data_IF_648613224777
#
_entry.id   IF_648613224777
#
_cell.length_a   1.000
_cell.length_b   1.000
_cell.length_c   1.000
_cell.angle_alpha   90.00
_cell.angle_beta   90.00
_cell.angle_gamma   90.00
#
_symmetry.space_group_name_H-M   'P 1'
#
loop_
_entity.id
_entity.type
_entity.pdbx_description
1 polymer ?
#
# COMPACT_ATOMS: atom_id res chain seq x y z
N UNK A 1 -6.81 -1.01 -0.44
CA UNK A 1 -5.74 -0.28 -1.11
C UNK A 1 -6.25 1.41 -1.40
N UNK A 2 -5.64 2.34 -0.37
CA UNK A 2 -5.72 3.56 -0.53
C UNK A 2 -4.61 4.21 -1.51
N UNK A 3 -5.51 4.59 -2.61
CA UNK A 3 -4.13 5.39 -3.44
C UNK A 3 -4.12 4.54 -5.00
N UNK A 4 -5.33 4.70 -6.11
CA UNK A 4 -4.91 4.60 -6.96
C UNK A 4 -3.99 5.02 -8.32
N UNK A 5 -2.77 5.10 -7.86
CA UNK A 5 -1.33 5.40 -7.99
C UNK A 5 -1.05 3.94 -9.13
N UNK A 6 -0.06 4.28 -9.85
CA UNK A 6 0.44 3.25 -10.90
C UNK A 6 0.50 1.82 -9.69
N UNK A 7 1.76 2.15 -8.41
CA UNK A 7 2.17 1.21 -7.13
C UNK A 7 0.70 0.87 -6.85
N UNK A 8 0.02 1.60 -6.07
CA UNK A 8 -1.38 1.06 -5.61
C UNK A 8 -2.12 0.11 -6.25
N UNK A 9 -2.33 1.03 -7.83
CA UNK A 9 -3.14 -0.31 -8.65
C UNK A 9 -2.13 -1.74 -8.73
N UNK A 10 -0.76 -1.53 -8.67
CA UNK A 10 -0.06 -2.91 -8.67
C UNK A 10 -0.42 -4.09 -7.28
N UNK A 11 -0.47 -3.41 -6.21
CA UNK A 11 -0.45 -3.77 -4.88
C UNK A 11 -1.84 -4.55 -4.67
N UNK A 12 -3.35 -3.55 -5.32
CA UNK A 12 -4.55 -4.03 -5.49
C UNK A 12 -4.25 -5.88 -6.22
N UNK A 13 -3.49 -5.72 -7.38
CA UNK A 13 -4.10 -6.77 -8.40
C UNK A 13 -2.65 -7.66 -7.46
N UNK A 14 -1.62 -7.67 -6.83
CA UNK A 14 -1.46 -8.47 -6.01
C UNK A 14 -2.25 -9.03 -4.78
N UNK A 15 -2.58 -8.64 -4.08
CA UNK A 15 -3.81 -8.53 -3.21
C UNK A 15 -5.15 -9.95 -3.82
N UNK A 16 -5.63 -9.29 -5.01
CA UNK A 16 -6.40 -9.95 -5.91
C UNK A 16 -5.75 -11.54 -5.95
N UNK A 17 -4.64 -11.38 -6.59
CA UNK A 17 -3.85 -12.74 -6.84
C UNK A 17 -3.66 -13.69 -5.83
N UNK A 18 -3.42 -12.76 -4.80
CA UNK A 18 -3.15 -14.11 -3.36
C UNK A 18 -4.90 -14.31 -3.02
N UNK A 19 -5.81 -14.30 -3.42
CA UNK A 19 -6.87 -14.42 -2.92
C UNK A 19 -7.66 -13.49 -1.95
N UNK A 20 -7.32 -11.96 -2.14
CA UNK A 20 -7.84 -11.19 -1.22
C UNK A 20 -8.90 -10.41 -1.68
N UNK A 21 -9.81 -10.46 -0.96
CA UNK A 21 -10.47 -9.50 -1.49
C UNK A 21 -10.46 -7.83 -1.72
N UNK A 22 -10.85 -7.41 -2.30
CA UNK A 22 -9.89 -6.23 -2.50
C UNK A 22 -10.32 -4.76 -3.19
N UNK A 23 -10.54 -3.55 -2.64
CA UNK A 23 -11.12 -2.62 -2.95
C UNK A 23 -10.17 -1.51 -2.88
N UNK A 24 -10.08 -0.84 -4.14
CA UNK A 24 -8.98 0.44 -4.29
C UNK A 24 -9.88 1.52 -4.62
N UNK A 25 -9.26 2.91 -3.66
CA UNK A 25 -9.49 3.94 -3.57
C UNK A 25 -8.69 4.65 -4.26
N UNK A 26 -9.26 5.67 -5.44
CA UNK A 26 -9.35 6.58 -5.78
C UNK A 26 -10.29 7.64 -5.68
N UNK A 27 -9.84 9.18 -5.28
CA UNK A 27 -9.74 10.48 -4.98
C UNK A 27 -10.67 11.10 -5.97
N UNK A 28 -10.47 11.07 -7.24
CA UNK A 28 -10.89 11.53 -8.53
C UNK A 28 -12.84 10.11 -8.76
N UNK A 29 -13.63 10.14 -8.79
CA UNK A 29 -14.67 10.12 -9.23
C UNK A 29 -14.77 9.39 -10.35
N UNK A 30 -14.39 10.53 -11.26
CA UNK A 30 -14.15 10.91 -13.01
C UNK A 30 -12.91 8.94 -12.80
N UNK A 31 -11.89 9.27 -11.95
CA UNK A 31 -11.04 7.83 -12.40
C UNK A 31 -11.44 6.72 -11.86
N UNK A 32 -12.30 6.88 -11.17
CA UNK A 32 -12.98 5.82 -10.69
C UNK A 32 -13.68 5.06 -11.54
N UNK A 33 -14.80 5.97 -12.14
CA UNK A 33 -15.56 5.75 -13.19
C UNK A 33 -15.11 5.56 -14.87
N UNK A 34 -14.19 5.74 -15.53
CA UNK A 34 -13.22 5.16 -16.19
C UNK A 34 -12.47 3.71 -15.75
N UNK A 35 -12.13 3.77 -14.89
CA UNK A 35 -11.66 2.16 -14.35
C UNK A 35 -12.49 1.61 -14.22
N UNK A 36 -13.67 1.20 -13.84
CA UNK A 36 -14.81 0.85 -14.14
C UNK A 36 -15.41 0.22 -15.38
N UNK A 37 -15.03 1.37 -15.99
CA UNK A 37 -15.91 1.36 -17.39
C UNK A 37 -14.43 0.60 -18.23
N UNK A 38 -13.60 1.05 -17.96
CA UNK A 38 -12.29 0.35 -18.84
C UNK A 38 -11.54 -1.06 -18.39
N UNK A 39 -11.90 -1.14 -17.53
CA UNK A 39 -10.56 -2.61 -16.48
C UNK A 39 -9.36 -1.83 -16.28
N UNK A 40 -9.12 -0.53 -16.92
CA UNK A 40 -7.13 -0.13 -16.73
C UNK A 40 -7.20 0.59 -15.89
N UNK A 41 -5.85 1.46 -15.64
CA UNK A 41 -5.84 2.39 -14.77
C UNK A 41 -5.15 3.16 -16.11
N UNK A 42 -4.87 4.45 -15.76
CA UNK A 42 -3.93 5.18 -16.83
C UNK A 42 -2.52 5.76 -15.91
N UNK A 43 -2.50 5.85 -15.00
CA UNK A 43 -1.21 5.83 -14.02
C UNK A 43 -0.52 4.01 -14.52
N UNK A 44 -1.01 3.07 -14.87
CA UNK A 44 -0.56 1.79 -15.48
C UNK A 44 -1.05 1.33 -16.48
N UNK A 45 -0.54 1.85 -18.14
CA UNK A 45 -1.14 1.70 -18.86
C UNK A 45 -0.64 0.05 -19.71
N UNK A 46 -1.90 -0.47 -19.94
CA UNK A 46 -1.56 -1.72 -20.80
C UNK A 46 -1.77 -2.54 -20.46
N UNK A 47 -1.61 -2.79 -18.58
CA UNK A 47 -2.47 -3.64 -17.60
C UNK A 47 -3.56 -3.54 -17.25
N UNK A 48 -4.37 -4.55 -17.30
CA UNK A 48 -5.78 -5.00 -17.28
C UNK A 48 -6.23 -5.10 -15.66
N UNK A 49 -7.01 -4.66 -15.20
CA UNK A 49 -7.45 -4.52 -13.59
C UNK A 49 -7.53 -6.18 -13.53
N UNK A 50 -7.25 -6.47 -12.02
CA UNK A 50 -8.13 -8.19 -11.85
C UNK A 50 -9.41 -8.10 -11.51
N UNK A 51 -9.80 -9.12 -11.72
CA UNK A 51 -11.45 -9.33 -11.96
C UNK A 51 -11.81 -9.12 -10.49
N UNK A 52 -12.78 -8.81 -10.07
CA UNK A 52 -13.20 -9.00 -8.62
C UNK A 52 -12.81 -7.31 -7.40
N UNK A 53 -11.74 -6.94 -8.34
CA UNK A 53 -11.30 -5.29 -7.44
C UNK A 53 -12.58 -4.40 -7.63
N UNK A 54 -12.99 -4.50 -6.19
CA UNK A 54 -14.09 -3.23 -6.26
C UNK A 54 -13.36 -1.70 -6.54
N UNK A 55 -13.56 -0.92 -6.37
CA UNK A 55 -13.38 0.21 -6.91
C UNK A 55 -13.83 1.34 -6.68
N UNK A 56 -13.34 2.05 -5.66
CA UNK A 56 -14.41 3.33 -5.21
C UNK A 56 -13.61 4.49 -5.02
N UNK A 57 -14.59 6.01 -4.81
CA UNK A 57 -14.26 6.64 -4.16
C UNK A 57 -14.71 7.50 -2.84
N UNK A 58 -15.49 5.92 -2.02
CA UNK A 58 -15.57 6.39 -0.98
C UNK A 58 -14.31 5.74 -0.09
N UNK A 59 -13.76 6.72 0.40
CA UNK A 59 -12.97 5.98 1.60
C UNK A 59 -13.38 5.39 2.68
N UNK A 60 -14.48 5.61 3.31
CA UNK A 60 -14.79 4.92 4.51
C UNK A 60 -15.57 3.65 4.13
N UNK A 61 -15.80 3.23 2.74
CA UNK A 61 -15.71 1.97 1.92
C UNK A 61 -14.52 1.04 2.09
N UNK A 62 -13.71 1.92 1.28
CA UNK A 62 -12.58 1.42 1.61
C UNK A 62 -11.85 0.89 2.39
N UNK A 63 -11.99 1.75 3.88
CA UNK A 63 -11.74 1.46 4.97
C UNK A 63 -11.94 -0.05 5.99
N UNK A 64 -13.09 -0.43 5.36
CA UNK A 64 -13.85 -1.41 5.54
C UNK A 64 -13.42 -2.65 5.12
N UNK A 65 -12.06 -3.31 5.55
CA UNK A 65 -11.01 -3.87 5.48
C UNK A 65 -10.58 -4.44 6.44
N UNK A 66 -9.57 -5.95 6.55
CA UNK A 66 -8.95 -6.34 7.74
C UNK A 66 -7.25 -6.07 7.52
N UNK A 67 -6.75 -4.90 6.42
CA UNK A 67 -5.82 -4.71 6.08
C UNK A 67 -6.10 -3.60 5.54
N UNK A 68 -4.88 -2.46 5.62
CA UNK A 68 -5.07 -0.82 4.71
C UNK A 68 -3.66 -0.89 4.47
N UNK A 69 -3.92 -0.78 2.91
CA UNK A 69 -2.52 -0.74 2.61
C UNK A 69 -2.59 1.05 1.76
N UNK A 70 -1.69 1.69 2.46
CA UNK A 70 -1.53 3.38 1.86
C UNK A 70 -0.68 3.49 1.11
N UNK A 71 -1.17 3.31 -0.57
CA UNK A 71 0.03 3.45 -1.80
C UNK A 71 -0.47 5.32 -2.54
N UNK A 72 -0.69 6.46 -1.55
CA UNK A 72 -0.21 7.32 -1.75
C UNK A 72 1.60 7.98 -1.72
N UNK A 73 1.50 9.02 -2.58
CA UNK A 73 2.92 9.98 -2.08
C UNK A 73 3.03 9.92 -1.27
N UNK A 74 4.92 10.07 -0.60
CA UNK A 74 5.00 9.93 0.36
C UNK A 74 4.55 11.80 1.70
N UNK A 75 4.26 12.56 0.77
CA UNK A 75 4.55 13.90 1.23
C UNK A 75 2.95 14.33 0.86
N UNK A 76 2.08 13.17 0.67
CA UNK A 76 0.15 12.74 0.78
C UNK A 76 0.14 11.94 1.75
N UNK A 77 0.90 11.40 2.69
CA UNK A 77 0.61 10.19 3.58
C UNK A 77 0.07 10.61 4.72
N UNK A 78 -0.18 11.76 5.09
CA UNK A 78 -0.26 12.49 6.35
C UNK A 78 -1.57 12.45 6.18
N UNK A 79 -2.02 13.48 4.93
CA UNK A 79 -3.33 13.30 4.71
C UNK A 79 -4.18 12.19 4.71
N UNK A 80 -3.30 11.33 4.04
CA UNK A 80 -4.34 10.29 3.81
C UNK A 80 -4.65 9.30 5.07
N UNK A 81 -3.19 9.37 5.84
CA UNK A 81 -3.92 8.91 7.02
C UNK A 81 -4.82 9.39 8.03
N UNK A 82 -4.96 11.02 8.24
CA UNK A 82 -6.21 11.90 8.82
C UNK A 82 -7.43 11.28 8.12
N UNK A 83 -7.28 11.17 6.94
CA UNK A 83 -9.24 11.04 6.25
C UNK A 83 -9.18 9.54 6.51
N UNK A 84 -8.51 8.59 6.80
CA UNK A 84 -8.61 7.35 6.57
C UNK A 84 -9.00 7.10 8.30
N UNK A 85 -8.88 7.69 9.18
CA UNK A 85 -8.98 7.67 10.79
C UNK A 85 -9.92 7.55 11.62
N UNK A 86 -10.87 8.01 10.91
CA UNK A 86 -12.45 8.12 11.77
C UNK A 86 -13.17 6.68 11.19
N UNK A 87 -12.34 6.15 10.38
CA UNK A 87 -13.06 4.69 9.73
C UNK A 87 -12.42 3.45 9.78
N UNK A 88 -11.29 3.27 10.46
CA UNK A 88 -10.41 2.31 11.24
C UNK A 88 -10.99 1.93 12.37
N UNK A 89 -11.04 0.54 12.42
CA UNK A 89 -11.03 -0.08 13.72
C UNK A 89 -9.66 -0.53 14.68
N UNK A 90 -10.00 -0.44 15.71
CA UNK A 90 -8.57 -0.38 16.61
C UNK A 90 -7.95 -1.89 16.52
N UNK A 91 -6.63 -1.28 16.46
CA UNK A 91 -5.80 -2.12 15.87
C UNK A 91 -5.47 -3.16 14.72
N UNK A 92 -6.16 -2.38 13.62
CA UNK A 92 -6.49 -2.50 12.22
C UNK A 92 -4.85 -2.27 11.39
N UNK A 93 -4.09 -2.98 10.92
CA UNK A 93 -2.62 -2.90 10.14
C UNK A 93 -3.22 -2.08 9.29
N UNK A 94 -2.01 -1.00 9.18
CA UNK A 94 -1.91 0.47 8.13
C UNK A 94 -0.90 -0.06 7.43
N UNK A 95 -0.41 -0.54 6.53
CA UNK A 95 0.49 -0.73 5.70
C UNK A 95 0.98 0.41 4.53
N UNK A 96 2.23 1.24 5.61
CA UNK A 96 2.65 2.59 4.78
C UNK A 96 3.61 1.47 3.62
N UNK A 97 3.08 2.57 2.20
CA UNK A 97 4.01 1.36 0.92
C UNK A 97 4.65 3.10 0.30
N UNK A 98 4.75 3.98 1.07
CA UNK A 98 5.54 4.91 0.13
C UNK A 98 6.78 5.02 0.37
N UNK A 99 8.04 5.49 -0.41
CA UNK A 99 9.68 5.66 0.31
C UNK A 99 9.67 7.14 -0.20
N UNK A 100 10.35 7.34 0.96
CA UNK A 100 10.88 8.30 1.52
C UNK A 100 10.68 9.01 3.74
N UNK A 101 11.27 10.11 3.01
CA UNK A 101 10.88 10.76 4.48
C UNK A 101 10.08 12.08 4.50
N UNK A 102 9.12 12.24 5.69
CA UNK A 102 8.28 13.44 4.85
C UNK A 102 9.25 15.46 5.14
N UNK A 103 8.65 15.93 4.06
CA UNK A 103 9.79 17.31 4.36
C UNK A 103 8.86 18.35 5.46
N UNK A 104 10.06 18.84 6.11
CA UNK A 104 9.45 20.19 7.11
C UNK A 104 9.80 19.16 8.41
N UNK A 105 9.26 18.38 8.56
CA UNK A 105 8.67 17.56 10.11
C UNK A 105 10.41 16.49 9.86
N UNK A 106 10.92 15.91 8.72
CA UNK A 106 12.11 14.43 8.45
C UNK A 106 11.01 13.29 9.47
N UNK A 107 10.03 13.30 9.18
CA UNK A 107 9.44 11.64 10.08
C UNK A 107 9.36 10.93 9.40
N UNK A 108 9.49 9.40 9.07
CA UNK A 108 9.83 8.35 8.70
C UNK A 108 7.84 7.80 8.72
N UNK A 109 7.70 7.14 7.69
CA UNK A 109 6.52 7.30 7.11
C UNK A 109 5.50 6.02 7.82
N UNK A 110 6.09 5.17 8.93
CA UNK A 110 4.99 4.48 9.66
C UNK A 110 4.57 5.51 10.89
N UNK A 111 5.45 6.54 10.96
CA UNK A 111 5.08 7.80 12.23
C UNK A 111 3.70 8.49 11.88
N UNK A 112 3.64 8.77 10.64
CA UNK A 112 2.00 9.20 10.08
C UNK A 112 0.77 8.62 10.20
N UNK A 113 0.69 7.09 10.12
CA UNK A 113 -0.23 6.56 10.65
C UNK A 113 -0.65 6.02 12.10
N UNK A 114 0.65 6.62 12.35
CA UNK A 114 0.63 6.08 14.06
C UNK A 114 0.16 7.81 14.95
N UNK A 115 0.59 8.68 13.71
CA UNK A 115 -0.26 10.42 15.07
C UNK A 115 -1.71 10.04 14.32
N UNK A 116 -1.67 9.57 13.26
CA UNK A 116 -3.58 10.43 12.73
C UNK A 116 -4.21 9.47 12.91
N UNK A 117 -3.78 8.27 13.29
CA UNK A 117 -4.84 7.43 13.94
C UNK A 117 -3.94 6.09 14.92
N UNK A 118 -3.98 6.70 16.47
CA UNK A 118 -3.35 5.98 17.15
C UNK A 118 -3.37 4.51 17.37
N UNK A 119 -5.03 4.05 17.63
CA UNK A 119 -5.44 2.85 17.47
C UNK A 119 -4.89 1.77 16.05
N UNK A 120 -4.61 2.45 15.11
CA UNK A 120 -4.39 1.87 14.23
C UNK A 120 -2.90 1.42 14.42
N UNK A 121 -2.35 -0.05 13.77
CA UNK A 121 -1.36 -0.77 14.25
C UNK A 121 -0.30 -0.46 12.66
N UNK A 122 0.63 0.40 12.81
CA UNK A 122 1.70 0.92 11.57
C UNK A 122 2.67 -0.25 11.18
N UNK A 123 2.47 -0.92 10.06
CA UNK A 123 3.97 -1.63 8.89
C UNK A 123 3.95 -0.98 7.99
N UNK A 124 5.10 -1.80 7.65
CA UNK A 124 5.46 -0.54 6.07
C UNK A 124 6.13 -1.70 5.07
N UNK A 125 6.01 -1.95 3.85
CA UNK A 125 6.37 -2.58 2.09
C UNK A 125 7.01 -1.77 1.95
N UNK A 126 7.58 -1.97 1.77
CA UNK A 126 9.04 -1.28 0.77
C UNK A 126 10.29 -2.67 0.17
N UNK A 127 10.77 -1.96 -0.40
CA UNK A 127 11.84 -3.23 -1.47
C UNK A 127 12.16 -2.47 -2.92
N UNK A 128 13.30 -2.97 -3.50
CA UNK A 128 13.58 -2.98 -4.99
C UNK A 128 12.32 -3.36 -6.24
N UNK A 129 11.69 -2.59 -6.30
CA UNK A 129 10.16 -2.80 -7.26
C UNK A 129 9.82 -1.70 -7.85
N UNK A 130 9.23 -2.54 -9.41
CA UNK A 130 8.85 -1.50 -10.19
C UNK A 130 6.87 -1.39 -10.09
N UNK A 131 6.15 -0.60 -10.26
CA UNK A 131 4.88 -1.14 -10.56
C UNK A 131 4.82 -1.85 -11.59
N UNK A 132 4.90 -1.68 -12.59
CA UNK A 132 4.91 -2.67 -14.01
C UNK A 132 5.28 -3.69 -13.93
N UNK A 133 6.21 -4.24 -13.01
CA UNK A 133 6.48 -5.41 -13.45
C UNK A 133 5.77 -6.34 -12.30
N UNK A 134 5.55 -5.73 -11.40
CA UNK A 134 4.84 -6.48 -10.06
C UNK A 134 3.36 -6.57 -10.86
N UNK A 135 2.70 -5.24 -11.64
CA UNK A 135 1.19 -5.83 -11.87
C UNK A 135 1.08 -6.64 -13.28
N UNK A 136 2.20 -7.10 -13.66
CA UNK A 136 2.47 -7.98 -14.83
C UNK A 136 2.75 -9.71 -14.06
N UNK A 137 2.76 -9.31 -12.49
CA UNK A 137 3.14 -10.67 -12.03
C UNK A 137 4.29 -11.23 -12.32
N UNK A 138 5.54 -9.99 -12.72
CA UNK A 138 7.07 -10.97 -12.66
C UNK A 138 7.74 -10.89 -11.00
N UNK A 139 8.56 -11.92 -11.31
CA UNK A 139 9.03 -12.11 -9.84
C UNK A 139 9.64 -10.71 -9.36
N UNK A 140 8.66 -11.19 -7.80
CA UNK A 140 8.96 -9.42 -7.08
C UNK A 140 9.32 -9.87 -5.96
N UNK A 141 10.13 -9.77 -4.93
CA UNK A 141 10.51 -10.23 -3.70
C UNK A 141 10.78 -8.08 -2.91
N UNK A 142 10.16 -8.35 -1.79
CA UNK A 142 10.15 -6.96 -0.69
C UNK A 142 10.06 -7.20 0.25
N UNK A 143 10.17 -5.97 1.46
CA UNK A 143 10.18 -6.56 2.40
C UNK A 143 8.98 -5.76 3.37
N UNK A 144 8.63 -6.35 3.95
CA UNK A 144 7.34 -5.65 5.02
C UNK A 144 7.75 -5.94 6.57
N UNK A 145 8.05 -5.16 7.26
CA UNK A 145 8.03 -5.31 8.82
C UNK A 145 7.23 -4.05 9.51
N UNK A 146 6.91 -4.84 11.06
CA UNK A 146 6.01 -4.68 11.83
C UNK A 146 6.60 -4.88 12.79
N UNK A 147 6.37 -3.83 14.18
CA UNK A 147 7.21 -4.43 15.60
C UNK A 147 7.00 -5.56 15.88
N UNK A 148 5.57 -5.85 15.80
CA UNK A 148 5.27 -7.43 16.37
C UNK A 148 5.14 -8.20 15.04
N UNK A 149 6.08 -9.43 15.23
CA UNK A 149 6.51 -10.19 14.32
C UNK A 149 5.41 -10.94 14.05
N UNK A 150 4.36 -11.53 14.58
CA UNK A 150 3.54 -12.27 14.71
C UNK A 150 2.48 -11.76 13.53
N UNK A 151 2.15 -10.21 13.83
CA UNK A 151 1.46 -9.08 13.21
C UNK A 151 2.56 -9.34 11.48
N UNK A 152 3.50 -9.05 11.18
CA UNK A 152 4.66 -8.89 10.10
C UNK A 152 4.23 -10.20 9.70
N UNK A 153 4.46 -11.57 9.94
CA UNK A 153 4.60 -12.62 9.62
C UNK A 153 2.58 -13.22 8.97
N UNK A 154 1.50 -12.21 9.48
CA UNK A 154 1.01 -12.66 9.32
C UNK A 154 0.35 -11.74 7.63
N UNK A 155 0.70 -10.77 7.83
CA UNK A 155 0.56 -9.80 6.66
C UNK A 155 1.58 -10.15 5.46
N UNK A 156 2.99 -10.78 5.41
CA UNK A 156 3.14 -11.73 4.50
C UNK A 156 2.44 -13.02 4.20
N UNK A 157 1.78 -13.41 4.87
CA UNK A 157 0.66 -14.57 4.56
C UNK A 157 -0.46 -13.65 3.77
N UNK A 158 -0.65 -12.94 4.29
CA UNK A 158 -1.89 -11.99 3.48
C UNK A 158 -1.55 -11.25 1.87
N UNK A 159 -0.69 -11.47 1.83
CA UNK A 159 0.06 -10.47 0.47
C UNK A 159 0.98 -11.55 -0.46
N UNK A 160 1.50 -12.20 0.20
CA UNK A 160 2.44 -13.55 -0.96
C UNK A 160 1.25 -14.12 -1.65
N UNK A 161 2.46 -14.73 -2.55
CA UNK A 161 2.01 -14.97 -3.83
C UNK A 161 3.10 -16.25 -4.86
N UNK A 162 2.80 -16.27 -5.49
CA UNK A 162 3.93 -17.29 -6.76
C UNK A 162 5.08 -16.47 -7.03
N UNK A 163 4.20 -15.10 -7.32
CA UNK A 163 5.18 -14.26 -8.23
C UNK A 163 5.22 -12.88 -6.97
N UNK A 164 4.99 -12.80 -6.47
CA UNK A 164 5.32 -11.60 -5.29
C UNK A 164 5.73 -12.15 -3.75
N UNK A 165 6.83 -11.92 -3.42
CA UNK A 165 7.54 -12.82 -2.04
C UNK A 165 7.84 -11.54 -1.09
N UNK A 166 7.02 -11.42 -0.35
CA UNK A 166 7.17 -10.64 0.88
C UNK A 166 8.15 -11.59 1.78
N UNK A 167 9.03 -10.97 2.53
CA UNK A 167 9.68 -11.43 3.53
C UNK A 167 9.96 -10.30 5.01
N UNK A 168 9.40 -10.99 5.84
CA UNK A 168 8.94 -9.73 7.36
C UNK A 168 10.29 -9.92 8.06
N UNK A 169 10.17 -8.25 8.89
CA UNK A 169 11.13 -7.98 9.92
C UNK A 169 11.09 -7.56 10.68
N UNK A 170 11.12 -7.23 11.69
CA UNK A 170 10.47 -6.15 13.19
C UNK A 170 11.37 -4.19 12.79
N UNK A 171 12.75 -5.07 12.35
CA UNK A 171 13.45 -3.63 11.98
C UNK A 171 12.44 -2.75 11.16
N UNK A 172 11.47 -2.32 11.32
CA UNK A 172 10.71 -1.11 11.06
C UNK A 172 11.59 0.45 10.62
N UNK A 173 12.43 0.54 10.76
CA UNK A 173 13.61 1.39 10.60
C UNK A 173 14.49 1.27 9.79
N UNK A 174 14.97 0.26 9.79
CA UNK A 174 15.88 -0.04 8.60
C UNK A 174 15.46 -0.05 7.10
N UNK A 175 13.97 -1.02 7.13
CA UNK A 175 13.33 -0.98 6.44
C UNK A 175 12.85 0.68 5.48
N UNK A 176 12.54 1.30 6.14
CA UNK A 176 12.15 2.93 6.04
C UNK A 176 13.37 3.27 5.90
N UNK A 177 14.35 3.52 5.90
CA UNK A 177 15.90 3.86 5.78
C UNK A 177 16.25 3.47 4.40
N UNK A 178 16.00 1.90 3.82
CA UNK A 178 16.05 1.40 3.00
C UNK A 178 15.53 1.84 1.59
N UNK A 179 14.11 2.03 2.09
CA UNK A 179 13.50 2.73 0.89
C UNK A 179 13.52 4.36 1.04
N UNK A 180 13.59 5.02 1.56
CA UNK A 180 14.18 6.22 1.61
C UNK A 180 15.16 6.63 0.49
N UNK A 181 16.46 5.82 0.66
CA UNK A 181 17.38 6.09 0.30
C UNK A 181 17.79 5.27 -1.37
N UNK A 182 16.42 4.18 -1.38
CA UNK A 182 16.63 3.36 -3.04
C UNK A 182 17.19 4.22 -3.79
N UNK A 183 16.53 5.35 -3.77
CA UNK A 183 16.46 6.39 -5.14
C UNK A 183 17.48 7.16 -5.34
N UNK A 184 18.51 7.30 -4.12
CA UNK A 184 19.55 8.02 -4.26
C UNK A 184 20.85 7.01 -4.44
N UNK A 185 20.88 5.84 -3.94
CA UNK A 185 22.22 4.63 -4.43
C UNK A 185 21.67 4.12 -5.73
N UNK A 186 20.40 4.16 -6.20
CA UNK A 186 19.92 3.22 -7.87
C UNK A 186 20.36 4.39 -8.59
N UNK A 187 21.20 5.57 -8.32
CA UNK A 187 21.96 6.43 -9.53
C UNK A 187 23.00 5.99 -10.12
#
# INVERSE_FOLDING_TARGET
>A
VIGAGAWGTALAGVAARAGRSVTLYARSAASVARMKATHENLRLPGIRLEAGIDITADIARASRADIVLVATPAQSLRDAAAALAPHLKPAMPVVATAKGIERGSHKFMTRRPAEAAPDAVPAILSGPSFADDVARGLPTAVTLAAKDEALAAALVRALGSSTFRPYHTTDVRGVEIGGAAKNVLAI
#
